data_IF_670580773299
#
_entry.id   IF_670580773299
#
_cell.length_a   1.000
_cell.length_b   1.000
_cell.length_c   1.000
_cell.angle_alpha   90.00
_cell.angle_beta   90.00
_cell.angle_gamma   90.00
#
_symmetry.space_group_name_H-M   'P 1'
#
loop_
_entity.id
_entity.type
_entity.pdbx_description
1 polymer ?
#
# COMPACT_ATOMS: atom_id res chain seq x y z
N UNK A 1 16.42 -5.72 2.18
CA UNK A 1 17.52 -4.62 2.65
C UNK A 1 16.80 -3.33 2.30
N UNK A 2 16.55 -3.03 3.53
CA UNK A 2 16.18 -1.59 4.24
C UNK A 2 15.27 -0.56 2.96
N UNK A 3 15.13 -1.21 1.62
CA UNK A 3 14.63 0.04 0.36
C UNK A 3 13.03 0.50 0.75
N UNK A 4 12.69 0.62 2.08
CA UNK A 4 11.16 1.12 2.20
C UNK A 4 11.38 2.11 2.95
N UNK A 5 12.47 2.06 4.12
CA UNK A 5 12.45 2.72 5.09
C UNK A 5 12.88 4.13 5.64
N UNK A 6 14.12 4.68 4.25
CA UNK A 6 14.73 5.77 3.75
C UNK A 6 13.99 6.94 3.05
N UNK A 7 13.24 6.91 2.11
CA UNK A 7 12.33 7.41 1.38
C UNK A 7 11.10 7.95 1.48
N UNK A 8 11.22 9.25 2.45
CA UNK A 8 10.18 9.82 2.06
C UNK A 8 8.74 9.52 3.17
N UNK A 9 7.92 10.64 3.22
CA UNK A 9 6.29 10.28 4.16
C UNK A 9 5.57 9.53 3.30
N UNK A 10 5.97 8.00 2.84
CA UNK A 10 4.32 7.75 2.28
C UNK A 10 3.76 7.68 0.95
N UNK A 11 4.01 9.10 1.06
CA UNK A 11 3.55 9.75 -0.22
C UNK A 11 3.19 9.25 -1.89
N UNK A 12 4.39 9.41 -2.05
CA UNK A 12 5.02 8.34 -3.58
C UNK A 12 4.75 7.53 -3.24
N UNK A 13 4.13 6.43 -2.58
CA UNK A 13 3.49 5.09 -3.23
C UNK A 13 2.41 5.46 -3.63
N UNK A 14 1.33 6.17 -2.56
CA UNK A 14 0.01 6.57 -2.71
C UNK A 14 -0.02 6.75 -3.85
N UNK A 15 0.59 7.80 -5.02
CA UNK A 15 0.40 8.47 -6.16
C UNK A 15 0.94 7.54 -7.30
N UNK A 16 2.03 6.25 -6.84
CA UNK A 16 2.55 5.17 -7.85
C UNK A 16 1.07 4.14 -7.33
N UNK A 17 0.91 3.67 -6.71
CA UNK A 17 -0.57 2.87 -6.49
C UNK A 17 -1.78 3.71 -7.57
N UNK A 18 -2.02 5.05 -7.61
CA UNK A 18 -3.07 5.40 -8.22
C UNK A 18 -2.56 5.53 -9.59
N UNK A 19 -1.30 6.51 -10.38
CA UNK A 19 -0.73 5.35 -11.14
C UNK A 19 -0.68 4.55 -12.03
N UNK A 20 -0.24 3.29 -11.09
CA UNK A 20 -0.24 1.99 -11.59
C UNK A 20 -1.80 1.21 -11.67
N UNK A 21 -3.16 2.02 -10.74
CA UNK A 21 -4.37 1.83 -11.58
C UNK A 21 -4.75 2.57 -12.36
N UNK A 22 -4.39 3.02 -12.58
CA UNK A 22 -4.61 4.27 -13.61
C UNK A 22 -4.01 3.64 -15.72
N UNK A 23 -2.77 3.41 -15.05
CA UNK A 23 -2.44 2.38 -16.28
C UNK A 23 -2.69 1.03 -16.23
N UNK A 24 -2.98 0.23 -15.26
CA UNK A 24 -4.01 -1.11 -15.49
C UNK A 24 -5.06 -1.15 -16.33
N UNK A 25 -6.02 0.25 -15.53
CA UNK A 25 -7.21 0.39 -16.68
C UNK A 25 -7.15 0.52 -17.71
N UNK A 26 -6.09 1.43 -18.29
CA UNK A 26 -5.88 1.45 -19.85
C UNK A 26 -5.24 0.52 -20.72
N UNK A 27 -4.77 -0.42 -20.22
CA UNK A 27 -3.82 -1.36 -20.78
C UNK A 27 -4.43 -2.79 -20.97
N UNK A 28 -5.52 -3.44 -19.98
CA UNK A 28 -6.05 -4.13 -19.63
C UNK A 28 -7.37 -3.94 -19.78
N UNK A 29 -8.12 -4.97 -20.91
CA UNK A 29 -9.44 -4.69 -21.54
C UNK A 29 -10.40 -5.53 -20.57
N UNK A 30 -10.51 -6.45 -20.16
CA UNK A 30 -11.50 -7.12 -19.59
C UNK A 30 -10.41 -7.01 -17.17
N UNK A 31 -11.19 -6.10 -17.02
CA UNK A 31 -10.86 -6.21 -15.48
C UNK A 31 -10.82 -7.38 -14.98
N UNK A 32 -12.25 -7.94 -15.29
CA UNK A 32 -12.65 -9.22 -14.61
C UNK A 32 -12.12 -10.70 -15.06
N UNK A 33 -11.17 -10.47 -16.23
CA UNK A 33 -10.29 -11.58 -16.68
C UNK A 33 -9.02 -11.54 -15.80
N UNK A 34 -9.11 -12.48 -14.80
CA UNK A 34 -7.85 -12.87 -13.66
C UNK A 34 -6.88 -13.20 -14.88
N UNK A 35 -6.68 -14.28 -15.84
CA UNK A 35 -6.05 -14.36 -16.95
C UNK A 35 -4.64 -12.76 -17.15
N UNK A 36 -5.70 -12.16 -18.09
CA UNK A 36 -5.17 -11.22 -18.52
C UNK A 36 -5.08 -9.89 -17.20
N UNK A 37 -5.43 -9.74 -16.07
CA UNK A 37 -4.67 -9.32 -15.21
C UNK A 37 -3.48 -9.47 -14.49
N UNK A 38 -3.66 -11.22 -14.13
CA UNK A 38 -1.79 -11.70 -14.19
C UNK A 38 -1.04 -11.86 -14.90
N UNK A 39 -1.07 -11.63 -16.32
CA UNK A 39 -0.54 -11.47 -17.48
C UNK A 39 0.30 -10.20 -17.86
N UNK A 40 -0.47 -8.97 -17.01
CA UNK A 40 -0.35 -7.91 -17.14
C UNK A 40 0.80 -7.35 -15.86
N UNK A 41 0.25 -7.47 -15.16
CA UNK A 41 1.21 -7.45 -13.27
C UNK A 41 2.50 -8.36 -14.33
N UNK A 42 2.59 -9.46 -14.49
CA UNK A 42 3.89 -9.82 -14.78
C UNK A 42 4.39 -9.16 -15.32
N UNK A 43 4.24 -8.77 -16.81
CA UNK A 43 4.55 -7.93 -16.94
C UNK A 43 5.32 -6.52 -16.56
N UNK A 44 4.55 -6.29 -15.31
CA UNK A 44 4.79 -5.00 -15.24
C UNK A 44 6.44 -5.59 -13.99
N UNK A 45 6.09 -7.03 -13.30
CA UNK A 45 7.45 -7.22 -12.71
C UNK A 45 8.52 -7.16 -13.07
N UNK A 46 8.67 -7.64 -13.90
CA UNK A 46 9.88 -7.98 -15.29
C UNK A 46 9.97 -6.46 -15.71
N UNK A 47 9.30 -5.51 -15.33
CA UNK A 47 9.98 -3.77 -15.80
C UNK A 47 10.14 -3.68 -17.10
N UNK A 48 8.49 -4.42 -17.81
CA UNK A 48 8.41 -4.52 -19.44
C UNK A 48 7.28 -2.90 -19.73
N UNK A 49 6.51 -2.87 -18.81
CA UNK A 49 5.35 -2.04 -18.63
C UNK A 49 5.50 -1.22 -17.42
N UNK A 50 4.52 -0.08 -17.67
CA UNK A 50 4.76 0.89 -16.45
C UNK A 50 5.53 1.95 -16.21
N UNK A 51 5.70 1.86 -15.28
CA UNK A 51 7.21 2.74 -14.95
C UNK A 51 8.59 2.09 -14.53
N UNK A 52 8.44 0.69 -15.55
CA UNK A 52 9.64 -0.50 -15.83
C UNK A 52 10.77 -0.46 -14.36
N UNK A 53 10.45 -0.25 -12.86
CA UNK A 53 10.84 -0.20 -11.78
C UNK A 53 10.64 -1.81 -11.23
N UNK A 54 10.02 -2.62 -11.73
CA UNK A 54 9.75 -4.07 -11.49
C UNK A 54 8.93 -4.13 -10.29
N UNK A 55 8.23 -3.10 -10.16
CA UNK A 55 7.24 -3.34 -9.00
C UNK A 55 5.95 -3.64 -8.93
N UNK A 56 4.75 -3.96 -8.20
CA UNK A 56 3.52 -3.48 -8.04
C UNK A 56 3.45 -2.69 -6.56
N UNK A 57 3.01 -1.27 -6.85
CA UNK A 57 2.63 -0.50 -5.86
C UNK A 57 1.75 -0.63 -4.45
N UNK A 58 1.86 -0.88 -3.60
CA UNK A 58 0.91 -1.15 -2.43
C UNK A 58 0.63 -2.54 -2.03
N UNK A 59 1.71 -3.15 -2.47
CA UNK A 59 2.21 -4.42 -1.98
C UNK A 59 3.23 -4.52 -1.30
N UNK A 60 3.05 -5.25 0.08
CA UNK A 60 4.36 -5.74 1.34
C UNK A 60 4.54 -4.71 1.92
N UNK A 61 5.01 -4.79 3.13
CA UNK A 61 5.20 -3.81 4.26
C UNK A 61 6.39 -4.92 5.02
N UNK A 62 7.23 -3.90 5.53
CA UNK A 62 8.40 -3.94 6.74
C UNK A 62 8.43 -4.98 7.43
N UNK A 63 7.48 -4.36 8.46
CA UNK A 63 7.04 -4.71 9.57
C UNK A 63 5.72 -6.19 9.32
N UNK A 64 4.52 -6.17 8.95
CA UNK A 64 3.28 -6.93 8.41
C UNK A 64 3.28 -8.05 7.50
N UNK A 65 3.43 -9.11 7.79
CA UNK A 65 4.45 -10.08 6.68
C UNK A 65 2.77 -10.80 6.22
N UNK A 66 1.56 -10.89 7.31
CA UNK A 66 0.68 -11.77 6.91
C UNK A 66 -0.85 -10.68 6.23
N UNK A 67 -1.01 -9.73 7.34
CA UNK A 67 -1.79 -8.53 7.02
C UNK A 67 -1.76 -7.39 7.40
N UNK A 68 -1.97 -6.20 6.95
CA UNK A 68 -1.74 -4.72 7.50
C UNK A 68 -3.01 -4.39 8.36
N UNK A 69 -3.44 -4.55 9.66
CA UNK A 69 -4.35 -3.90 9.97
C UNK A 69 -4.77 -2.62 10.14
N UNK A 70 -4.34 -1.71 9.26
CA UNK A 70 -4.81 -0.70 9.33
C UNK A 70 -5.37 -1.09 7.88
N UNK A 71 -5.08 -1.75 6.76
CA UNK A 71 -5.54 -2.17 5.42
C UNK A 71 -6.92 -2.69 5.79
N UNK A 72 -7.02 -3.38 6.69
CA UNK A 72 -8.28 -4.41 6.91
C UNK A 72 -9.71 -3.40 7.28
N UNK A 73 -9.30 -2.09 7.90
CA UNK A 73 -10.25 -1.65 8.22
C UNK A 73 -10.46 -0.17 7.65
N UNK A 74 -9.55 -0.23 6.54
CA UNK A 74 -9.95 0.59 5.20
C UNK A 74 -10.65 0.21 3.91
N UNK A 75 -10.11 -1.31 3.85
CA UNK A 75 -11.04 -2.42 3.15
C UNK A 75 -12.63 -1.97 3.20
N UNK A 76 -12.70 -2.61 4.44
CA UNK A 76 -14.44 -2.23 4.78
C UNK A 76 -15.11 -0.78 4.44
N UNK A 77 -14.25 0.10 4.76
CA UNK A 77 -15.18 1.34 4.30
C UNK A 77 -15.14 1.46 3.16
N UNK A 78 -14.13 0.96 2.21
CA UNK A 78 -13.83 1.17 0.89
C UNK A 78 -14.95 0.41 0.22
N UNK A 79 -15.25 -0.77 0.30
CA UNK A 79 -16.22 -1.40 -0.30
C UNK A 79 -17.75 -0.60 -0.09
N UNK A 80 -18.39 -0.14 0.54
CA UNK A 80 -19.57 0.45 0.99
C UNK A 80 -19.13 2.32 0.55
N UNK A 81 -18.20 2.45 0.37
CA UNK A 81 -17.85 4.33 -0.65
C UNK A 81 -17.81 3.68 -2.09
N UNK A 82 -17.52 2.71 -2.26
CA UNK A 82 -17.38 2.44 -3.74
C UNK A 82 -18.86 1.87 -4.12
N UNK A 83 -19.90 1.05 -3.69
CA UNK A 83 -21.01 0.83 -3.78
C UNK A 83 -21.98 2.31 -3.96
N UNK A 84 -21.56 3.16 -2.79
CA UNK A 84 -22.58 4.39 -2.72
C UNK A 84 -22.11 5.12 -3.93
N UNK A 85 -20.54 5.19 -4.10
CA UNK A 85 -20.08 6.19 -5.34
C UNK A 85 -20.41 5.49 -6.43
N UNK A 86 -21.00 4.21 -6.96
CA UNK A 86 -21.29 3.73 -8.23
C UNK A 86 -20.09 3.21 -9.07
N UNK A 87 -18.63 2.73 -8.08
CA UNK A 87 -17.13 2.53 -8.37
C UNK A 87 -17.14 0.86 -8.08
N UNK A 88 -18.16 0.06 -8.35
CA UNK A 88 -18.06 -1.39 -8.06
C UNK A 88 -17.00 -1.50 -9.18
N UNK A 89 -16.74 -1.48 -9.92
CA UNK A 89 -15.77 -2.17 -10.90
C UNK A 89 -14.83 -1.70 -10.92
N UNK A 90 -14.12 -0.80 -10.39
CA UNK A 90 -12.89 -0.44 -9.87
C UNK A 90 -12.49 -1.45 -8.45
N UNK A 91 -13.56 -1.25 -7.32
CA UNK A 91 -13.64 -1.99 -6.22
C UNK A 91 -12.71 -3.47 -6.39
N UNK A 92 -13.83 -4.30 -7.72
CA UNK A 92 -13.73 -5.09 -7.87
C UNK A 92 -12.39 -5.31 -8.52
N UNK A 93 -11.47 -5.04 -9.29
CA UNK A 93 -10.18 -4.26 -10.12
C UNK A 93 -8.89 -4.07 -8.71
N UNK A 94 -9.21 -3.62 -7.25
CA UNK A 94 -8.50 -3.53 -6.61
C UNK A 94 -8.59 -5.04 -5.75
N UNK A 95 -9.73 -5.09 -5.65
CA UNK A 95 -9.49 -7.17 -5.32
C UNK A 95 -8.91 -8.11 -6.00
N UNK A 96 -9.03 -8.21 -7.30
CA UNK A 96 -8.44 -8.78 -8.68
C UNK A 96 -7.30 -8.75 -8.48
N UNK A 97 -6.19 -7.63 -7.90
CA UNK A 97 -4.90 -7.41 -8.12
C UNK A 97 -4.51 -7.63 -6.19
N UNK A 98 -5.31 -8.00 -5.75
CA UNK A 98 -4.89 -7.76 -4.08
C UNK A 98 -4.74 -9.85 -3.90
N UNK A 99 -5.64 -10.52 -4.76
CA UNK A 99 -5.64 -11.88 -4.75
C UNK A 99 -4.13 -12.52 -5.67
N UNK A 100 -4.08 -11.94 -6.14
CA UNK A 100 -3.20 -12.19 -7.93
C UNK A 100 -2.14 -11.26 -7.74
N UNK A 101 -1.52 -10.57 -6.92
CA UNK A 101 -0.04 -9.87 -7.08
C UNK A 101 0.65 -10.64 -5.93
N UNK A 102 0.19 -10.93 -4.79
CA UNK A 102 0.88 -12.41 -3.91
C UNK A 102 1.69 -12.94 -4.23
N UNK A 103 0.82 -14.08 -5.34
CA UNK A 103 1.24 -15.06 -6.00
C UNK A 103 1.94 -14.77 -6.92
N UNK A 104 2.24 -13.83 -7.88
CA UNK A 104 3.00 -13.36 -9.07
C UNK A 104 4.29 -12.68 -8.04
N UNK A 105 4.00 -12.42 -6.74
CA UNK A 105 5.94 -11.58 -6.57
C UNK A 105 6.17 -13.04 -5.63
N UNK A 106 5.44 -13.45 -4.90
CA UNK A 106 6.19 -14.68 -4.65
C UNK A 106 7.10 -15.38 -5.24
N UNK A 107 6.30 -15.74 -6.21
CA UNK A 107 6.84 -16.36 -7.76
C UNK A 107 8.30 -15.88 -8.31
N UNK A 108 8.15 -14.83 -8.61
CA UNK A 108 8.66 -14.22 -9.63
C UNK A 108 9.77 -13.28 -8.65
N UNK A 109 9.87 -13.25 -7.51
CA UNK A 109 10.61 -12.90 -6.55
C UNK A 109 11.50 -13.97 -5.42
N UNK A 110 10.80 -14.63 -5.21
CA UNK A 110 11.29 -16.53 -4.61
C UNK A 110 11.06 -15.46 -2.84
N UNK A 111 10.18 -15.10 -2.75
CA UNK A 111 9.78 -14.34 -1.26
C UNK A 111 8.71 -15.59 -0.94
N UNK A 112 9.44 -16.13 0.12
CA UNK A 112 8.42 -16.87 0.92
C UNK A 112 7.91 -16.53 2.40
N UNK A 113 8.20 -15.11 1.98
CA UNK A 113 7.60 -14.42 3.29
C UNK A 113 6.04 -14.16 2.81
N UNK A 114 5.17 -14.06 3.30
CA UNK A 114 3.99 -13.61 2.61
C UNK A 114 3.90 -12.06 2.36
N UNK A 115 3.32 -11.91 1.29
CA UNK A 115 2.89 -10.39 0.58
C UNK A 115 1.13 -10.15 0.86
N UNK A 116 1.32 -9.02 1.49
CA UNK A 116 -0.24 -8.28 1.83
C UNK A 116 -0.15 -7.25 1.38
N UNK A 117 -1.30 -6.78 1.36
CA UNK A 117 -1.79 -4.80 0.55
C UNK A 117 -1.14 -4.33 1.95
N UNK A 118 -1.04 -2.89 1.99
CA UNK A 118 -0.33 -2.37 2.70
C UNK A 118 -1.53 -1.18 3.08
N UNK A 119 -1.36 0.21 4.12
CA UNK A 119 -2.48 1.58 3.72
C UNK A 119 -2.45 2.03 2.59
N UNK A 120 -1.60 1.76 1.91
CA UNK A 120 -1.32 3.00 0.65
C UNK A 120 -2.18 2.02 -0.40
N UNK A 121 -2.54 0.94 -0.72
CA UNK A 121 -3.36 0.33 -1.77
C UNK A 121 -4.61 0.98 -2.09
N UNK A 122 -5.30 1.01 -0.59
CA UNK A 122 -7.01 1.61 -0.43
C UNK A 122 -6.99 3.07 -0.43
N UNK A 123 -5.90 3.67 0.11
CA UNK A 123 -6.34 4.76 0.76
C UNK A 123 -6.46 6.19 -0.52
N UNK A 124 -5.47 5.53 -1.60
CA UNK A 124 -5.14 6.37 -2.63
C UNK A 124 -6.75 6.72 -3.37
N UNK A 125 -7.26 5.48 -3.52
CA UNK A 125 -9.02 5.49 -3.71
C UNK A 125 -10.00 5.75 -3.39
N UNK A 126 -9.82 6.00 -1.65
CA UNK A 126 -10.93 6.64 -1.00
C UNK A 126 -11.01 8.03 -1.18
N UNK A 127 -9.37 8.46 -1.29
CA UNK A 127 -9.41 9.93 -1.50
C UNK A 127 -9.76 10.68 -3.00
N UNK A 128 -9.55 9.78 -3.95
CA UNK A 128 -10.22 9.99 -4.99
C UNK A 128 -12.10 10.10 -5.36
N UNK A 129 -12.46 8.62 -4.37
CA UNK A 129 -13.87 8.50 -4.52
C UNK A 129 -14.39 9.69 -3.54
N UNK A 130 -13.47 10.17 -2.79
CA UNK A 130 -14.30 11.84 -1.75
C UNK A 130 -13.80 13.18 -2.30
N UNK A 131 -13.24 13.09 -3.68
CA UNK A 131 -12.75 14.14 -4.47
C UNK A 131 -11.98 14.96 -3.80
N UNK A 132 -11.30 14.20 -3.46
CA UNK A 132 -9.76 15.11 -2.49
C UNK A 132 -8.68 15.43 -3.68
N UNK A 133 -8.07 16.30 -3.98
CA UNK A 133 -6.79 16.49 -4.86
C UNK A 133 -5.75 15.84 -4.47
N UNK A 134 -5.34 14.91 -5.44
CA UNK A 134 -4.64 14.40 -5.27
C UNK A 134 -2.89 15.20 -4.91
N UNK A 135 -3.05 16.43 -4.81
CA UNK A 135 -1.72 17.02 -4.09
C UNK A 135 -1.92 17.41 -3.01
N UNK A 136 -3.05 16.85 -2.09
CA UNK A 136 -3.35 16.85 -0.50
C UNK A 136 -2.90 15.70 0.02
N UNK A 137 -2.70 14.42 -0.98
CA UNK A 137 -2.47 13.39 -0.02
C UNK A 137 -1.71 13.41 1.01
N UNK A 138 -0.70 14.00 0.43
CA UNK A 138 0.81 14.06 1.36
C UNK A 138 0.14 15.15 2.74
N UNK A 139 0.19 16.17 2.34
CA UNK A 139 -0.47 16.68 3.57
C UNK A 139 -1.14 16.36 4.66
N UNK A 140 -2.41 15.35 3.86
CA UNK A 140 -3.49 14.95 4.55
C UNK A 140 -2.53 13.81 5.73
N UNK A 141 -1.35 13.05 5.46
CA UNK A 141 -0.87 12.08 6.16
C UNK A 141 0.25 13.08 6.92
N UNK A 142 0.62 13.68 6.62
CA UNK A 142 1.87 14.66 7.31
C UNK A 142 0.72 15.24 8.46
N UNK A 143 -0.25 16.02 8.36
CA UNK A 143 -1.15 16.25 9.68
C UNK A 143 -2.17 15.54 10.31
N UNK A 144 -2.20 14.28 10.03
CA UNK A 144 -1.99 13.19 10.75
C UNK A 144 -1.22 12.51 11.87
N UNK A 145 0.16 12.78 11.60
CA UNK A 145 1.38 12.39 12.21
C UNK A 145 1.83 13.53 12.85
N UNK A 146 1.71 14.72 12.53
CA UNK A 146 2.48 16.02 12.97
C UNK A 146 2.79 16.12 15.10
N UNK A 147 1.22 15.55 15.55
CA UNK A 147 0.94 15.40 16.82
C UNK A 147 2.34 14.55 17.37
N UNK A 148 2.32 13.39 16.95
CA UNK A 148 3.40 12.03 16.91
C UNK A 148 4.66 12.64 17.16
N UNK A 149 5.00 12.97 15.64
CA UNK A 149 6.04 13.49 15.56
C UNK A 149 6.76 14.41 16.50
N UNK A 150 5.76 15.59 16.99
CA UNK A 150 6.55 16.71 17.60
C UNK A 150 6.41 16.00 18.87
N UNK A 151 5.51 15.12 19.60
CA UNK A 151 5.96 14.48 20.98
C UNK A 151 6.89 13.50 21.06
N UNK A 152 7.63 12.70 19.94
CA UNK A 152 8.97 11.89 19.97
C UNK A 152 9.94 13.32 19.39
N UNK A 153 9.73 14.29 19.09
CA UNK A 153 10.53 15.06 18.78
C UNK A 153 11.24 16.00 20.27
N UNK A 154 10.33 16.38 21.26
CA UNK A 154 10.47 16.89 22.49
C UNK A 154 11.53 15.67 23.40
N UNK A 155 10.58 14.35 23.23
CA UNK A 155 11.22 13.55 23.90
C UNK A 155 13.11 13.22 23.55
N UNK A 156 13.13 13.30 22.19
CA UNK A 156 14.31 13.44 21.99
C UNK A 156 15.13 14.55 22.50
N UNK A 157 14.37 15.44 22.00
CA UNK A 157 15.44 17.33 22.85
C UNK A 157 15.69 16.64 24.50
N UNK A 158 14.86 16.30 25.14
CA UNK A 158 14.89 15.97 26.92
C UNK A 158 15.52 15.24 27.21
N UNK A 159 15.52 14.07 26.40
CA UNK A 159 16.07 12.57 27.19
C UNK A 159 17.62 11.92 26.02
N UNK A 160 17.89 12.40 24.89
CA UNK A 160 18.66 11.44 24.02
C UNK A 160 19.30 12.80 22.77
N UNK A 161 20.39 12.85 22.55
CA UNK A 161 21.34 13.04 21.79
C UNK A 161 21.58 12.81 20.03
N UNK A 162 20.42 11.64 20.45
CA UNK A 162 20.63 10.58 18.95
C UNK A 162 19.61 9.65 18.81
N UNK A 163 19.56 9.53 17.19
CA UNK A 163 18.57 8.80 16.83
C UNK A 163 18.34 7.01 17.86
N UNK A 164 16.94 6.97 17.73
CA UNK A 164 16.67 5.67 18.91
C UNK A 164 15.63 5.00 17.88
N UNK A 165 16.62 4.10 17.74
CA UNK A 165 15.57 2.49 16.97
C UNK A 165 15.11 1.93 17.81
N UNK A 166 14.13 1.55 18.20
CA UNK A 166 13.48 0.88 19.56
C UNK A 166 12.88 -0.20 18.84
N UNK A 167 13.85 -1.36 19.23
CA UNK A 167 13.08 -2.82 19.30
C UNK A 167 12.16 -3.47 20.40
N UNK A 168 11.40 -4.12 19.69
CA UNK A 168 9.76 -3.89 20.58
C UNK A 168 9.98 -5.52 20.73
N UNK A 169 9.78 -6.32 22.05
CA UNK A 169 9.38 -7.54 22.12
C UNK A 169 8.39 -7.63 22.71
N UNK A 170 7.02 -8.55 22.31
CA UNK A 170 5.89 -8.64 22.99
C UNK A 170 6.13 -9.58 24.32
N UNK A 171 5.38 -8.91 25.51
CA UNK A 171 5.40 -9.43 26.39
C UNK A 171 3.67 -10.37 26.78
N UNK A 172 3.38 -10.41 25.99
CA UNK A 172 2.13 -11.02 26.00
C UNK A 172 2.73 -12.84 25.90
N UNK A 173 1.70 -13.17 26.49
CA UNK A 173 2.22 -14.54 26.71
C UNK A 173 1.84 -15.36 25.47
N UNK A 174 2.58 -16.42 24.84
CA UNK A 174 1.70 -17.13 23.76
C UNK A 174 0.73 -17.79 24.07
N UNK A 175 -0.44 -17.60 23.35
CA UNK A 175 -1.73 -18.37 23.75
C UNK A 175 -1.42 -19.91 22.59
N UNK A 176 -1.16 -20.59 23.50
CA UNK A 176 -1.13 -21.79 22.85
C UNK A 176 -2.50 -22.41 22.16
#
# INVERSE_FOLDING_TARGET
>A
RDYYASRGLGDVYKRQVMQMMNDIRENVHDWSDRDEVKSYLGKMLDGQVFDKKGLIYGMGHAVYSLSDPRERVFRSYVEHLAEAKGRQKDMNLYNMIEEVAPELIAEKRHIFKGVSPNVDFYSGFVYEMLGIPSELYTPLFAIARIAGWSAHRLEELVGCNKIIRPAYKSVMEELE
#
